data_IF_174666118615
#
_entry.id   IF_174666118615
#
_cell.length_a   1.000
_cell.length_b   1.000
_cell.length_c   1.000
_cell.angle_alpha   90.00
_cell.angle_beta   90.00
_cell.angle_gamma   90.00
#
_symmetry.space_group_name_H-M   'P 1'
#
loop_
_entity.id
_entity.type
_entity.pdbx_description
1 polymer ?
#
# COMPACT_ATOMS: atom_id res chain seq x y z
N UNK A 1 27.18 -18.60 -0.75
CA UNK A 1 26.65 -16.91 -1.28
C UNK A 1 24.98 -16.73 -0.67
N UNK A 2 25.09 -15.73 -0.06
CA UNK A 2 24.05 -15.18 0.63
C UNK A 2 22.61 -14.70 -0.26
N UNK A 3 21.72 -15.19 -0.13
CA UNK A 3 20.53 -15.17 -0.80
C UNK A 3 19.78 -13.54 -0.37
N UNK A 4 19.56 -12.58 -0.88
CA UNK A 4 19.41 -11.28 -0.53
C UNK A 4 18.04 -11.52 -0.49
N UNK A 5 17.93 -11.10 0.97
CA UNK A 5 16.00 -10.79 1.23
C UNK A 5 15.29 -9.56 0.33
N UNK A 6 13.95 -9.95 0.35
CA UNK A 6 13.11 -8.98 -0.26
C UNK A 6 12.00 -8.49 0.67
N UNK A 7 11.80 -7.39 0.96
CA UNK A 7 11.01 -6.51 1.54
C UNK A 7 9.60 -6.82 1.28
N UNK A 8 8.60 -7.63 1.81
CA UNK A 8 7.01 -8.32 1.04
C UNK A 8 6.04 -7.66 2.23
N UNK A 9 5.01 -7.22 1.75
CA UNK A 9 4.35 -7.07 2.22
C UNK A 9 2.47 -7.52 1.44
N UNK A 10 1.45 -7.55 2.14
CA UNK A 10 0.20 -8.23 1.33
C UNK A 10 -0.59 -6.76 1.35
N UNK A 11 -1.34 -6.12 0.29
CA UNK A 11 -1.95 -5.16 0.08
C UNK A 11 -3.14 -5.16 -1.09
N UNK A 12 -4.25 -4.04 -0.56
CA UNK A 12 -4.97 -4.07 -1.88
C UNK A 12 -4.67 -2.65 -2.37
N UNK A 13 -5.38 -3.54 -3.90
CA UNK A 13 -4.91 -1.95 -4.83
C UNK A 13 -6.04 -1.27 -5.75
N UNK A 14 -6.35 -0.32 -5.26
CA UNK A 14 -7.71 0.13 -5.72
C UNK A 14 -8.02 0.10 -7.02
N UNK A 15 -9.11 -0.05 -7.33
CA UNK A 15 -9.41 -0.08 -8.74
C UNK A 15 -8.61 1.32 -10.22
N UNK A 16 -9.24 1.54 -10.98
CA UNK A 16 -8.62 3.03 -11.23
C UNK A 16 -9.28 3.92 -10.91
N UNK A 17 -10.86 4.09 -10.98
CA UNK A 17 -11.33 4.93 -10.28
C UNK A 17 -10.75 5.92 -9.28
N UNK A 18 -11.17 4.91 -8.26
CA UNK A 18 -10.27 5.22 -7.10
C UNK A 18 -8.97 5.81 -6.88
N UNK A 19 -8.30 5.08 -7.53
CA UNK A 19 -6.79 5.02 -7.71
C UNK A 19 -6.36 6.84 -8.23
N UNK A 20 -7.44 6.96 -9.05
CA UNK A 20 -7.47 8.71 -9.59
C UNK A 20 -7.86 9.87 -9.02
N UNK A 21 -9.26 9.16 -8.21
CA UNK A 21 -9.58 10.29 -7.36
C UNK A 21 -8.65 10.27 -5.83
N UNK A 22 -7.60 8.95 -5.61
CA UNK A 22 -6.60 9.28 -4.38
C UNK A 22 -5.75 10.06 -4.91
N UNK A 23 -5.12 9.74 -5.81
CA UNK A 23 -4.19 10.65 -6.89
C UNK A 23 -4.35 12.07 -6.90
N UNK A 24 -5.69 12.68 -7.47
CA UNK A 24 -6.01 14.43 -6.97
C UNK A 24 -5.59 14.52 -5.65
N UNK A 25 -6.19 13.74 -4.73
CA UNK A 25 -6.19 14.73 -3.30
C UNK A 25 -4.26 14.22 -2.83
N UNK A 26 -3.51 13.44 -4.00
CA UNK A 26 -2.48 13.49 -3.66
C UNK A 26 -1.92 14.77 -3.84
N UNK A 27 -2.30 15.11 -4.95
CA UNK A 27 -1.51 16.29 -6.12
C UNK A 27 -1.85 17.90 -5.24
N UNK A 28 -3.47 17.84 -4.58
CA UNK A 28 -3.57 19.09 -4.21
C UNK A 28 -2.66 19.03 -3.02
N UNK A 29 -2.87 18.18 -2.02
CA UNK A 29 -2.25 17.97 -0.79
C UNK A 29 -0.21 18.39 -1.23
N UNK A 30 0.32 17.88 -2.03
CA UNK A 30 1.36 18.11 -2.22
C UNK A 30 1.73 19.56 -2.88
N UNK A 31 0.41 20.64 -3.71
CA UNK A 31 0.74 21.95 -4.09
C UNK A 31 0.38 22.62 -2.49
N UNK A 32 0.08 21.90 -1.54
CA UNK A 32 -0.22 22.85 -0.32
C UNK A 32 0.99 22.84 0.85
N UNK A 33 1.67 21.69 0.68
CA UNK A 33 2.41 21.29 1.63
C UNK A 33 3.92 21.17 1.00
N UNK A 34 3.80 20.93 -0.35
CA UNK A 34 5.40 20.64 -1.27
C UNK A 34 5.77 19.58 -0.63
N UNK A 35 5.51 18.14 -0.60
CA UNK A 35 5.67 17.03 -0.32
C UNK A 35 5.86 16.09 -1.58
N UNK A 36 6.32 15.01 -1.34
CA UNK A 36 6.22 14.41 -2.67
C UNK A 36 5.62 13.21 -2.55
N UNK A 37 4.85 13.05 -3.87
CA UNK A 37 3.27 12.30 -3.64
C UNK A 37 3.83 10.75 -4.16
N UNK A 38 3.67 9.93 -3.65
CA UNK A 38 3.24 8.37 -4.22
C UNK A 38 2.87 7.96 -5.57
N UNK A 39 3.46 7.77 -6.66
CA UNK A 39 2.86 7.13 -7.89
C UNK A 39 2.12 6.79 -7.97
N UNK A 40 0.92 7.54 -8.90
CA UNK A 40 -0.36 6.50 -9.04
C UNK A 40 -0.44 5.31 -8.82
N UNK A 41 -0.06 4.47 -9.81
CA UNK A 41 -0.06 2.95 -9.82
C UNK A 41 0.60 2.48 -8.19
N UNK A 42 1.40 2.66 -7.30
CA UNK A 42 1.62 2.58 -6.32
C UNK A 42 0.84 2.62 -5.27
N UNK A 43 -0.34 3.81 -4.73
CA UNK A 43 -1.30 4.12 -4.17
C UNK A 43 -2.03 2.48 -3.63
N UNK A 44 -1.89 2.25 -2.37
CA UNK A 44 -2.51 1.13 -1.83
C UNK A 44 -2.67 1.15 -0.61
N UNK A 45 -3.39 0.34 -0.15
CA UNK A 45 -3.89 0.03 1.45
C UNK A 45 -2.86 -1.24 2.02
N UNK A 46 -1.98 -1.12 2.93
CA UNK A 46 -1.01 -2.15 3.50
C UNK A 46 -2.39 -2.94 4.30
N UNK A 47 -1.95 -4.38 4.10
CA UNK A 47 -3.01 -5.31 5.06
C UNK A 47 -2.07 -5.74 5.77
N UNK A 48 -0.46 -6.72 5.62
CA UNK A 48 -0.06 -6.84 6.70
C UNK A 48 1.85 -6.97 6.17
N UNK A 49 2.49 -6.26 6.88
CA UNK A 49 3.97 -6.38 6.26
C UNK A 49 4.44 -7.63 6.97
N UNK A 50 5.38 -8.31 5.81
CA UNK A 50 6.25 -9.70 6.68
C UNK A 50 7.79 -9.07 6.85
N UNK A 51 8.29 -8.17 6.08
CA UNK A 51 9.21 -7.60 6.50
C UNK A 51 10.25 -8.06 5.45
N UNK A 52 11.54 -8.53 5.44
CA UNK A 52 12.87 -8.85 4.74
C UNK A 52 12.23 -10.77 4.34
N UNK A 53 11.88 -11.18 3.84
CA UNK A 53 11.84 -12.64 2.80
C UNK A 53 12.60 -13.04 2.24
N UNK A 54 13.16 -14.25 2.00
CA UNK A 54 13.82 -15.11 1.37
C UNK A 54 13.37 -15.19 0.06
N UNK A 55 13.60 -14.86 -1.25
CA UNK A 55 12.88 -14.60 -2.13
C UNK A 55 12.41 -16.40 -2.10
N UNK A 56 13.02 -17.81 -2.42
CA UNK A 56 12.60 -19.09 -2.06
C UNK A 56 11.29 -18.91 -1.52
N UNK A 57 11.23 -17.84 -0.60
CA UNK A 57 9.90 -18.30 0.28
C UNK A 57 8.33 -17.49 -0.51
N UNK A 58 8.75 -16.70 -1.94
CA UNK A 58 7.29 -15.92 -2.37
C UNK A 58 6.34 -16.97 -2.42
N UNK A 59 6.63 -17.97 -3.08
CA UNK A 59 5.87 -19.09 -3.74
C UNK A 59 5.11 -19.85 -2.58
N UNK A 60 5.65 -20.01 -1.68
CA UNK A 60 4.74 -20.39 -0.31
C UNK A 60 4.16 -19.10 0.05
N UNK A 61 4.42 -18.23 0.41
CA UNK A 61 3.25 -17.02 0.48
C UNK A 61 2.20 -17.02 -0.17
N UNK A 62 2.76 -17.08 -1.32
CA UNK A 62 1.19 -16.74 -2.66
C UNK A 62 0.30 -17.74 -2.43
N UNK A 63 0.53 -19.61 -2.29
CA UNK A 63 -0.23 -20.46 -2.33
C UNK A 63 -0.74 -20.12 -0.77
N UNK A 64 -0.33 -19.97 0.15
CA UNK A 64 -0.92 -19.60 1.46
C UNK A 64 -1.89 -18.31 1.54
N UNK A 65 -1.84 -17.35 0.81
CA UNK A 65 -2.99 -16.15 0.59
C UNK A 65 -3.80 -16.58 -0.24
N UNK A 66 -3.64 -17.74 -1.36
CA UNK A 66 -4.51 -18.18 -2.44
C UNK A 66 -5.78 -18.75 -1.52
N UNK A 67 -5.46 -19.31 -0.43
CA UNK A 67 -6.54 -19.61 0.12
C UNK A 67 -7.14 -19.16 1.16
N UNK A 68 -6.83 -17.89 1.32
CA UNK A 68 -7.66 -16.97 2.19
C UNK A 68 -8.56 -16.49 1.20
N UNK A 69 -10.29 -16.71 1.97
CA UNK A 69 -11.44 -16.15 1.56
C UNK A 69 -12.34 -15.59 2.48
N UNK A 70 -12.41 -13.99 2.12
CA UNK A 70 -13.60 -13.39 3.19
C UNK A 70 -14.80 -12.61 1.94
N UNK A 71 -15.76 -12.84 2.60
CA UNK A 71 -16.73 -11.93 2.16
C UNK A 71 -16.51 -10.02 1.42
N UNK A 72 -17.02 -10.14 0.39
CA UNK A 72 -16.65 -8.55 -0.01
C UNK A 72 -17.44 -7.49 1.27
N UNK A 73 -16.42 -6.37 1.31
CA UNK A 73 -16.86 -5.26 2.10
C UNK A 73 -16.21 -4.11 1.73
N UNK A 74 -17.24 -2.89 2.52
CA UNK A 74 -17.12 -1.44 1.86
C UNK A 74 -16.15 -1.13 2.80
N UNK A 75 -15.18 -0.05 1.83
CA UNK A 75 -14.08 0.88 2.50
C UNK A 75 -13.93 2.31 2.86
N UNK A 76 -14.41 2.83 2.96
CA UNK A 76 -14.77 4.31 3.30
C UNK A 76 -13.40 4.90 3.59
N UNK A 77 -12.73 5.92 2.58
CA UNK A 77 -11.37 6.80 3.00
C UNK A 77 -12.03 8.35 3.36
N UNK A 78 -11.90 8.49 4.68
CA UNK A 78 -13.28 9.49 5.80
C UNK A 78 -12.22 10.59 6.00
N UNK A 79 -10.98 10.04 6.60
CA UNK A 79 -10.19 11.48 7.10
C UNK A 79 -8.76 11.04 6.29
N UNK A 80 -7.83 12.74 5.84
CA UNK A 80 -7.00 12.65 5.85
C UNK A 80 -5.77 12.55 7.19
N UNK A 81 -4.68 12.09 7.55
CA UNK A 81 -3.67 12.14 8.72
C UNK A 81 -2.54 11.88 8.55
N UNK A 82 -1.41 12.77 9.08
CA UNK A 82 -0.14 12.47 9.70
C UNK A 82 0.18 11.57 10.60
N UNK A 83 1.22 11.19 10.03
CA UNK A 83 2.34 10.47 10.90
C UNK A 83 3.56 11.41 10.85
N UNK A 84 3.58 11.78 12.20
CA UNK A 84 4.79 12.84 12.37
C UNK A 84 5.97 12.90 12.38
N UNK A 85 5.89 10.82 12.79
CA UNK A 85 7.55 10.65 13.20
C UNK A 85 8.05 10.01 11.84
N UNK A 86 7.44 9.89 11.11
CA UNK A 86 8.27 10.02 9.30
C UNK A 86 7.70 10.68 8.08
N UNK A 87 7.10 11.87 8.64
CA UNK A 87 6.27 12.52 7.46
C UNK A 87 5.67 12.36 6.73
N UNK A 88 4.76 11.53 6.84
CA UNK A 88 3.80 10.86 6.02
C UNK A 88 2.60 11.06 5.82
N UNK A 89 1.79 11.64 5.01
CA UNK A 89 0.42 12.01 4.79
C UNK A 89 -0.56 10.77 4.59
N UNK A 90 -1.40 10.36 4.90
CA UNK A 90 -2.07 8.95 4.45
C UNK A 90 -3.44 9.31 4.78
N UNK A 91 -4.63 8.77 4.00
CA UNK A 91 -6.30 8.44 4.20
C UNK A 91 -6.77 7.37 4.87
#
# INVERSE_FOLDING_TARGET
>A
MNAKHIRVFFAIFPNKTIQSLLADQATLLQSLCAGRKTTNKHIHLTLLFLGNILPNRIAELRHIASNVSVKSFELNFEEIRYWKHNRIVYI
#
